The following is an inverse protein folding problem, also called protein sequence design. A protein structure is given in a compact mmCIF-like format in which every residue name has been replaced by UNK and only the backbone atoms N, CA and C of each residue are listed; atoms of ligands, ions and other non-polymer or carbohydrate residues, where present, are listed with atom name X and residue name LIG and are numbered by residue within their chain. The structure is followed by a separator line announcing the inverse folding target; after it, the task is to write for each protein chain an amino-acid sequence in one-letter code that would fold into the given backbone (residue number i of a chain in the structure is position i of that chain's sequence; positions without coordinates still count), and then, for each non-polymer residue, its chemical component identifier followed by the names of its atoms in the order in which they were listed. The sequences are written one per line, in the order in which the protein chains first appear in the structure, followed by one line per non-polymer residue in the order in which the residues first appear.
data_IF_783186258064
#
_entry.id   IF_783186258064
#
_cell.length_a   1.000
_cell.length_b   1.000
_cell.length_c   1.000
_cell.angle_alpha   90.00
_cell.angle_beta   90.00
_cell.angle_gamma   90.00
#
_symmetry.space_group_name_H-M   'P 1'
#
loop_
_entity.id
_entity.type
_entity.pdbx_description
1 polymer ?
#
# COMPACT_ATOMS: atom_id res chain seq x y z
N UNK A 1 9.96 13.07 -24.73
CA UNK A 1 9.71 11.59 -24.12
C UNK A 1 8.32 11.19 -23.50
N UNK A 2 7.51 9.95 -24.02
CA UNK A 2 6.23 9.72 -22.73
C UNK A 2 6.86 9.25 -21.49
N UNK A 3 5.68 9.55 -20.58
CA UNK A 3 6.63 8.98 -19.64
C UNK A 3 4.79 8.59 -18.87
N UNK A 4 4.60 7.85 -17.94
CA UNK A 4 3.78 7.37 -17.60
C UNK A 4 3.59 7.67 -15.34
N UNK A 5 2.89 8.53 -15.25
CA UNK A 5 2.53 8.57 -13.56
C UNK A 5 0.96 8.17 -13.05
N UNK A 6 0.81 7.97 -12.32
CA UNK A 6 -0.06 7.67 -11.38
C UNK A 6 -0.62 8.63 -10.79
N UNK A 7 -2.36 8.85 -12.07
CA UNK A 7 -2.87 10.46 -12.00
C UNK A 7 -3.95 10.49 -10.43
N UNK A 8 -3.25 11.87 -10.30
CA UNK A 8 -4.40 12.52 -8.95
C UNK A 8 -5.50 12.88 -9.48
N UNK A 9 -6.21 12.49 -7.55
CA UNK A 9 -7.73 13.14 -8.30
C UNK A 9 -7.41 14.43 -8.57
N UNK A 10 -8.68 15.08 -9.40
CA UNK A 10 -8.54 16.27 -10.42
C UNK A 10 -7.54 16.77 -11.15
N UNK A 11 -6.71 15.78 -11.60
CA UNK A 11 -5.92 16.14 -12.38
C UNK A 11 -6.64 16.07 -14.00
N UNK A 12 -6.59 17.23 -14.84
CA UNK A 12 -6.87 16.66 -16.21
C UNK A 12 -6.07 16.75 -17.27
N UNK A 13 -6.17 16.47 -18.57
CA UNK A 13 -5.53 16.34 -19.65
C UNK A 13 -4.91 17.76 -20.33
N UNK A 14 -4.23 18.18 -20.33
CA UNK A 14 -3.62 19.71 -20.49
C UNK A 14 -2.86 20.42 -19.37
N UNK A 15 -3.37 19.92 -18.18
CA UNK A 15 -2.27 20.41 -17.50
C UNK A 15 -1.01 19.76 -16.98
N UNK A 16 -0.18 20.99 -16.60
CA UNK A 16 1.22 21.03 -16.47
C UNK A 16 1.69 20.41 -14.98
N UNK A 17 2.47 19.60 -14.75
CA UNK A 17 2.66 18.99 -13.57
C UNK A 17 4.61 19.22 -13.36
N UNK A 18 5.12 19.46 -12.08
CA UNK A 18 6.08 20.02 -12.14
C UNK A 18 6.98 18.84 -10.78
N UNK A 19 7.98 18.08 -11.20
CA UNK A 19 8.88 18.12 -9.98
C UNK A 19 10.12 18.17 -9.96
N UNK A 20 10.78 18.48 -8.95
CA UNK A 20 11.61 19.70 -8.05
C UNK A 20 11.81 19.82 -6.92
N UNK A 21 12.75 20.28 -6.32
CA UNK A 21 13.08 21.00 -4.91
C UNK A 21 12.42 22.24 -4.48
N UNK A 22 11.83 23.07 -5.74
CA UNK A 22 10.98 24.62 -5.19
C UNK A 22 10.06 24.53 -6.41
N UNK A 23 9.17 23.97 -5.81
CA UNK A 23 7.75 23.81 -6.65
C UNK A 23 6.62 24.21 -6.38
N UNK A 24 5.64 24.39 -6.57
CA UNK A 24 4.27 24.97 -6.21
C UNK A 24 3.59 24.16 -5.84
N UNK A 25 2.69 24.12 -4.53
CA UNK A 25 1.96 22.69 -3.73
C UNK A 25 0.62 22.75 -5.00
N UNK A 26 0.50 22.46 -5.88
CA UNK A 26 -0.82 22.14 -6.93
C UNK A 26 -0.43 20.59 -6.83
N UNK A 27 -1.68 20.16 -7.12
CA UNK A 27 -1.83 19.14 -7.07
C UNK A 27 -1.04 18.44 -8.06
N UNK A 28 -0.49 17.10 -8.38
CA UNK A 28 0.20 16.45 -9.50
C UNK A 28 2.02 16.74 -9.48
N UNK A 29 1.96 17.81 -8.62
CA UNK A 29 3.42 18.36 -8.30
C UNK A 29 3.97 17.34 -7.10
N UNK A 30 5.28 17.06 -8.01
CA UNK A 30 6.21 16.43 -6.85
C UNK A 30 7.17 16.73 -6.66
N UNK A 31 7.68 16.76 -5.24
CA UNK A 31 8.59 17.67 -4.43
C UNK A 31 8.58 16.93 -3.01
N UNK A 32 10.07 17.63 -2.33
CA UNK A 32 11.00 16.94 -1.48
C UNK A 32 9.87 17.13 -0.17
N UNK A 33 10.05 16.24 0.79
CA UNK A 33 8.83 16.51 1.96
C UNK A 33 8.99 16.78 3.06
N UNK A 34 10.63 17.65 2.83
CA UNK A 34 10.73 18.91 3.72
C UNK A 34 10.20 20.57 3.00
N UNK A 35 9.76 20.48 1.71
CA UNK A 35 9.29 21.37 1.45
C UNK A 35 7.51 21.38 1.72
N UNK A 36 6.69 20.82 2.55
CA UNK A 36 5.57 20.14 2.21
C UNK A 36 4.97 20.46 3.65
N UNK A 37 3.98 21.54 3.86
CA UNK A 37 3.59 21.90 4.90
C UNK A 37 3.21 20.57 5.47
N UNK A 38 2.73 20.84 6.95
CA UNK A 38 1.97 20.08 8.00
C UNK A 38 0.20 20.18 7.72
N UNK A 39 -0.38 18.96 7.77
CA UNK A 39 -1.97 18.89 7.11
C UNK A 39 -1.75 18.50 5.54
N UNK A 40 -0.76 18.82 4.98
CA UNK A 40 -1.14 17.96 3.69
C UNK A 40 -1.78 16.66 3.33
N UNK A 41 -2.13 16.69 2.46
CA UNK A 41 -2.15 15.06 1.14
C UNK A 41 -1.25 14.79 0.53
N UNK A 42 -0.98 14.04 0.38
CA UNK A 42 0.71 13.36 0.08
C UNK A 42 0.15 11.61 -1.08
N UNK A 43 0.91 11.71 -1.88
CA UNK A 43 0.67 10.36 -2.35
C UNK A 43 2.45 9.89 -2.95
N UNK A 44 2.42 8.83 -3.78
CA UNK A 44 3.50 8.26 -4.48
C UNK A 44 4.84 8.71 -3.68
N UNK A 45 5.14 8.18 -2.32
CA UNK A 45 6.30 8.26 -1.89
C UNK A 45 6.89 7.88 -1.81
N UNK A 46 8.56 7.93 -1.93
CA UNK A 46 9.62 7.18 -1.56
C UNK A 46 9.48 7.28 -0.51
N UNK A 47 10.42 6.06 0.23
CA UNK A 47 11.02 5.80 1.46
C UNK A 47 12.74 5.79 1.59
N UNK A 48 13.38 6.03 0.11
CA UNK A 48 14.73 6.36 0.33
C UNK A 48 14.63 7.05 -0.71
N UNK A 49 15.51 8.14 -0.76
CA UNK A 49 15.39 9.46 -1.62
C UNK A 49 16.23 8.64 -2.92
N UNK A 50 15.44 8.97 -4.10
CA UNK A 50 16.17 8.43 -5.47
C UNK A 50 15.82 7.57 -5.74
N UNK A 51 15.03 6.26 -4.91
CA UNK A 51 14.79 4.90 -5.21
C UNK A 51 13.48 4.46 -6.00
N UNK A 52 12.80 5.68 -6.14
CA UNK A 52 11.10 6.16 -6.70
C UNK A 52 10.30 6.14 -5.11
N UNK A 53 9.07 6.07 -5.74
CA UNK A 53 7.78 5.60 -4.94
C UNK A 53 7.52 4.65 -5.15
N UNK A 54 7.49 4.05 -3.40
CA UNK A 54 6.72 2.81 -3.08
C UNK A 54 5.24 2.97 -2.15
N UNK A 55 5.36 4.03 -1.63
CA UNK A 55 4.19 3.92 -0.71
C UNK A 55 2.92 4.83 -1.02
N UNK A 56 1.70 4.57 -1.24
CA UNK A 56 0.48 5.47 -1.18
C UNK A 56 0.08 5.80 -2.47
N UNK A 57 0.52 4.48 -3.27
CA UNK A 57 0.18 4.44 -4.86
C UNK A 57 -1.09 3.87 -5.69
N UNK A 58 -1.72 3.14 -4.77
CA UNK A 58 -3.29 2.45 -4.79
C UNK A 58 -4.28 3.67 -5.13
N UNK A 59 -5.14 3.19 -6.01
CA UNK A 59 -6.36 3.83 -6.08
C UNK A 59 -7.37 4.79 -4.79
N UNK A 60 -7.29 5.77 -4.98
CA UNK A 60 -7.83 6.54 -4.33
C UNK A 60 -6.98 6.58 -2.45
N UNK A 61 -5.44 6.16 -2.50
CA UNK A 61 -4.84 6.33 -1.18
C UNK A 61 -4.14 7.40 -1.11
N UNK A 62 -4.41 8.47 0.01
CA UNK A 62 -3.38 9.66 0.39
C UNK A 62 -2.51 8.95 1.52
N UNK A 63 -1.41 9.77 1.95
CA UNK A 63 -1.21 9.89 3.12
C UNK A 63 -1.14 11.14 3.65
N UNK A 64 -1.30 11.72 5.18
CA UNK A 64 -1.09 12.88 5.86
C UNK A 64 0.39 13.52 6.34
N UNK A 65 0.92 14.31 5.82
CA UNK A 65 2.28 14.87 6.49
C UNK A 65 1.90 15.20 7.13
N UNK A 66 2.30 14.79 9.24
CA UNK A 66 2.18 15.55 10.24
C UNK A 66 2.75 16.60 10.91
N UNK A 67 4.10 16.13 10.87
CA UNK A 67 5.01 16.63 11.61
C UNK A 67 6.85 17.06 11.07
N UNK A 68 7.22 17.30 10.74
CA UNK A 68 8.74 17.44 10.33
C UNK A 68 9.57 17.43 11.87
N UNK A 69 10.54 17.09 11.81
CA UNK A 69 11.77 16.13 13.13
C UNK A 69 13.49 15.98 12.60
N UNK A 70 14.25 17.00 13.01
CA UNK A 70 15.65 15.85 13.07
C UNK A 70 15.70 14.98 11.33
N UNK A 71 15.40 15.68 10.20
CA UNK A 71 15.42 15.60 8.71
C UNK A 71 14.59 14.27 8.81
N UNK A 72 13.63 13.83 9.29
CA UNK A 72 11.91 13.76 9.03
C UNK A 72 11.17 13.86 9.28
N UNK A 73 10.21 13.38 8.30
CA UNK A 73 8.54 13.57 8.05
C UNK A 73 8.41 12.67 8.64
N UNK A 74 7.16 13.15 9.78
CA UNK A 74 6.13 12.11 10.68
C UNK A 74 4.48 11.92 9.19
N UNK A 75 4.41 10.80 8.80
CA UNK A 75 3.32 10.53 8.22
C UNK A 75 2.82 9.50 8.24
N UNK A 76 1.38 9.94 8.48
CA UNK A 76 0.13 8.88 8.95
C UNK A 76 -0.47 8.46 7.51
N UNK A 77 -0.23 7.17 7.49
CA UNK A 77 -0.34 6.06 6.40
C UNK A 77 -1.84 6.06 5.96
N UNK A 78 -2.54 5.26 5.28
CA UNK A 78 -4.01 4.78 5.08
C UNK A 78 -3.93 3.63 5.96
N UNK A 79 -3.27 2.87 6.33
CA UNK A 79 -3.56 1.80 7.19
C UNK A 79 -3.69 2.32 8.94
N UNK A 80 -2.84 3.21 8.83
CA UNK A 80 -3.50 4.35 10.61
C UNK A 80 -1.93 4.48 11.23
N UNK A 81 -0.61 3.58 10.32
CA UNK A 81 0.38 3.91 11.04
C UNK A 81 0.82 4.64 10.61
N UNK A 82 1.56 5.67 11.76
CA UNK A 82 2.53 7.06 11.79
C UNK A 82 3.72 6.58 11.87
N UNK A 83 4.88 7.14 10.87
CA UNK A 83 6.03 6.42 10.79
C UNK A 83 6.94 7.86 9.84
N UNK A 84 8.03 7.79 10.33
CA UNK A 84 8.75 8.62 9.66
C UNK A 84 10.19 8.36 8.38
N UNK A 85 9.78 9.10 7.18
CA UNK A 85 10.68 9.07 6.50
C UNK A 85 11.77 10.00 6.38
N UNK A 86 12.57 10.20 5.46
CA UNK A 86 13.66 10.83 5.36
C UNK A 86 13.05 12.28 4.65
N UNK A 87 13.42 13.08 4.76
CA UNK A 87 12.82 14.79 4.67
C UNK A 87 13.00 14.46 2.87
N UNK A 88 14.16 14.73 2.95
CA UNK A 88 14.90 14.35 1.17
C UNK A 88 14.27 13.55 0.38
N UNK A 89 12.74 12.34 0.65
CA UNK A 89 12.31 11.56 -0.23
C UNK A 89 11.23 12.63 -0.82
N UNK A 90 10.68 11.93 -2.40
CA UNK A 90 9.96 12.97 -3.10
C UNK A 90 8.82 12.23 -2.86
N UNK A 91 7.79 13.33 -2.58
CA UNK A 91 6.39 13.27 -2.71
C UNK A 91 5.27 13.91 -3.50
N UNK A 92 4.44 13.33 -3.98
CA UNK A 92 3.12 14.09 -5.55
C UNK A 92 2.53 14.62 -4.37
N UNK A 93 2.19 15.99 -5.04
CA UNK A 93 0.63 16.32 -3.52
C UNK A 93 -0.32 15.75 -4.14
N UNK A 94 -1.79 15.84 -3.22
CA UNK A 94 -2.72 15.39 -3.75
C UNK A 94 -3.09 13.97 -3.15
N UNK A 95 -4.28 13.23 -3.72
CA UNK A 95 -4.78 11.83 -3.65
C UNK A 95 -5.13 11.44 -4.33
N UNK A 96 -4.64 9.78 -5.00
CA UNK A 96 -4.66 9.13 -6.06
C UNK A 96 -6.06 8.98 -6.16
N UNK A 97 -5.99 9.03 -8.06
CA UNK A 97 -7.73 9.28 -8.58
C UNK A 97 -8.17 7.92 -8.23
N UNK A 98 -9.30 7.38 -9.35
CA UNK A 98 -10.10 6.22 -9.16
C UNK A 98 -10.37 5.61 -7.95
N UNK A 99 -11.05 6.81 -6.99
CA UNK A 99 -11.04 6.55 -5.61
C UNK A 99 -12.40 5.49 -5.45
N UNK A 100 -13.44 5.15 -6.66
CA UNK A 100 -14.46 4.17 -7.03
C UNK A 100 -13.55 2.56 -6.84
N UNK A 101 -12.83 2.24 -7.34
CA UNK A 101 -12.25 1.29 -7.81
C UNK A 101 -12.59 0.08 -6.70
N UNK A 102 -12.25 0.13 -5.70
CA UNK A 102 -12.36 -0.71 -4.64
C UNK A 102 -13.66 -1.26 -4.56
N UNK A 103 -15.28 -0.43 -5.26
CA UNK A 103 -16.32 -0.42 -5.47
C UNK A 103 -17.07 -1.59 -6.45
N UNK A 104 -15.96 -1.56 -7.57
CA UNK A 104 -16.22 -2.67 -8.95
C UNK A 104 -15.79 -3.71 -8.37
N UNK A 105 -17.16 -4.47 -8.66
CA UNK A 105 -17.45 -6.06 -9.11
C UNK A 105 -17.50 -6.51 -10.42
N UNK A 106 -16.44 -7.83 -10.16
CA UNK A 106 -16.07 -8.28 -11.53
C UNK A 106 -17.51 -8.76 -12.37
N UNK A 107 -18.26 -9.55 -11.18
CA UNK A 107 -19.99 -9.70 -11.80
C UNK A 107 -19.31 -11.44 -12.17
N UNK A 108 -18.78 -11.92 -13.06
CA UNK A 108 -18.46 -13.49 -13.57
C UNK A 108 -16.92 -13.81 -13.80
N UNK A 109 -17.11 -14.93 -13.15
CA UNK A 109 -15.73 -15.86 -12.57
C UNK A 109 -14.54 -15.70 -14.09
N UNK A 110 -15.15 -15.32 -15.29
CA UNK A 110 -14.54 -15.18 -16.78
C UNK A 110 -13.72 -13.81 -16.61
N UNK A 111 -14.21 -12.74 -15.99
CA UNK A 111 -13.69 -11.77 -15.74
C UNK A 111 -12.50 -11.61 -14.92
N UNK A 112 -12.43 -12.33 -13.99
CA UNK A 112 -11.28 -12.72 -13.29
C UNK A 112 -10.08 -13.63 -14.51
N UNK A 113 -10.06 -14.16 -14.82
CA UNK A 113 -9.66 -15.53 -16.11
C UNK A 113 -8.86 -14.26 -17.20
N UNK A 114 -9.69 -13.30 -17.60
CA UNK A 114 -9.20 -12.09 -18.50
C UNK A 114 -8.34 -11.15 -17.53
N UNK A 115 -8.21 -10.93 -16.53
CA UNK A 115 -7.40 -10.52 -15.74
C UNK A 115 -6.03 -11.07 -15.40
N UNK A 116 -5.82 -12.02 -16.02
CA UNK A 116 -4.83 -13.53 -15.76
C UNK A 116 -4.76 -13.96 -13.99
N UNK A 117 -6.08 -13.88 -13.18
CA UNK A 117 -6.47 -14.49 -12.23
C UNK A 117 -6.74 -16.01 -12.26
N UNK A 118 -5.47 -17.04 -12.33
CA UNK A 118 -5.92 -18.99 -12.33
C UNK A 118 -6.94 -18.87 -10.87
N UNK A 119 -8.18 -19.85 -11.19
CA UNK A 119 -8.57 -20.51 -9.79
C UNK A 119 -7.26 -21.13 -8.92
N UNK A 120 -7.84 -20.89 -7.88
CA UNK A 120 -7.36 -21.18 -7.01
C UNK A 120 -8.56 -22.61 -5.78
N UNK A 121 -7.58 -23.61 -5.39
CA UNK A 121 -8.51 -24.53 -4.59
C UNK A 121 -8.05 -24.47 -3.19
N UNK A 122 -9.27 -24.19 -2.23
CA UNK A 122 -8.81 -24.08 -0.86
C UNK A 122 -8.58 -25.32 -0.86
N UNK A 123 -7.14 -24.71 1.07
CA UNK A 123 -6.65 -26.11 1.58
C UNK A 123 -7.77 -27.10 1.94
N UNK A 124 -8.77 -26.63 2.66
CA UNK A 124 -9.96 -27.56 3.02
C UNK A 124 -10.15 -28.62 1.97
N UNK A 125 -10.51 -27.76 0.64
CA UNK A 125 -10.78 -28.93 -0.16
C UNK A 125 -9.56 -29.82 -1.45
N UNK A 126 -9.08 -30.03 -0.64
CA UNK A 126 -7.49 -30.98 -0.93
C UNK A 126 -7.31 -32.22 -0.25
N UNK A 127 -6.62 -32.81 -0.51
CA UNK A 127 -6.16 -34.21 0.35
C UNK A 127 -5.17 -33.33 1.68
N UNK A 128 -5.26 -34.74 2.53
CA UNK A 128 -4.24 -34.62 3.45
C UNK A 128 -3.04 -34.45 3.49
N UNK A 129 -2.12 -34.69 2.08
CA UNK A 129 -0.97 -35.08 1.40
C UNK A 129 -0.49 -33.56 0.77
N UNK A 130 -1.13 -32.61 0.36
CA UNK A 130 -1.60 -31.79 -0.55
C UNK A 130 -1.64 -30.44 0.67
N UNK A 131 -2.32 -30.72 1.64
CA UNK A 131 -2.31 -29.87 2.58
C UNK A 131 -2.85 -29.86 3.90
N UNK A 132 -2.47 -29.54 5.19
CA UNK A 132 -2.66 -29.56 6.83
C UNK A 132 -3.83 -29.16 6.94
N UNK A 133 -4.80 -28.90 6.55
CA UNK A 133 -5.91 -28.62 6.83
C UNK A 133 -6.93 -29.41 5.19
N UNK A 134 -6.74 -30.21 4.62
CA UNK A 134 -7.20 -31.37 3.99
C UNK A 134 -7.75 -32.60 4.23
N UNK A 135 -8.68 -33.59 4.02
CA UNK A 135 -9.20 -34.65 4.32
C UNK A 135 -10.44 -34.15 4.56
N UNK A 136 -11.12 -35.26 5.34
CA UNK A 136 -12.62 -36.01 5.80
C UNK A 136 -13.48 -35.95 4.10
N UNK A 137 -14.60 -36.14 4.51
CA UNK A 137 -15.73 -36.87 3.69
C UNK A 137 -16.80 -35.73 3.87
N UNK A 138 -17.02 -35.31 2.51
CA UNK A 138 -18.02 -34.19 1.86
C UNK A 138 -17.27 -33.02 2.39
N UNK A 139 -18.05 -32.25 3.49
CA UNK A 139 -17.89 -30.96 3.26
C UNK A 139 -17.28 -30.95 4.42
N UNK A 140 -16.41 -31.06 4.80
CA UNK A 140 -15.58 -31.31 6.12
C UNK A 140 -15.11 -29.87 6.75
N UNK A 141 -14.67 -29.75 8.03
CA UNK A 141 -14.53 -28.60 8.75
C UNK A 141 -12.67 -28.55 8.82
N UNK A 142 -12.02 -27.04 8.80
CA UNK A 142 -10.59 -27.41 8.61
C UNK A 142 -9.34 -28.43 9.70
N UNK A 143 -10.49 -28.57 10.95
CA UNK A 143 -9.83 -29.25 11.57
C UNK A 143 -8.96 -28.51 12.92
N UNK A 144 -8.74 -27.46 12.66
CA UNK A 144 -7.56 -26.63 13.18
C UNK A 144 -7.82 -25.36 12.97
N UNK A 145 -6.77 -24.60 13.43
CA UNK A 145 -6.18 -23.39 13.30
C UNK A 145 -5.95 -22.82 11.61
N UNK A 146 -6.29 -21.65 10.80
CA UNK A 146 -6.37 -22.00 9.51
C UNK A 146 -4.47 -21.72 9.33
N UNK A 147 -4.36 -22.21 8.79
CA UNK A 147 -2.59 -22.34 8.56
C UNK A 147 -2.46 -22.26 6.76
N UNK A 148 -0.97 -22.02 6.65
CA UNK A 148 -0.47 -22.03 4.93
C UNK A 148 -0.06 -23.68 4.36
N UNK A 149 0.07 -23.98 3.73
CA UNK A 149 0.44 -24.92 2.98
C UNK A 149 1.34 -26.12 3.68
N UNK A 150 2.45 -24.94 4.12
CA UNK A 150 3.66 -24.83 4.71
C UNK A 150 3.65 -24.96 6.65
N UNK A 151 2.56 -25.40 7.02
CA UNK A 151 1.74 -25.31 8.15
C UNK A 151 2.21 -23.74 9.08
N UNK A 152 1.96 -22.84 8.28
CA UNK A 152 2.31 -21.69 9.79
C UNK A 152 1.27 -20.61 9.86
N UNK A 153 0.63 -20.43 10.81
CA UNK A 153 -0.78 -19.51 11.42
C UNK A 153 -0.96 -18.23 10.25
N UNK A 154 -2.03 -19.04 9.95
CA UNK A 154 -2.61 -17.30 8.48
C UNK A 154 -3.44 -16.18 9.49
N UNK A 155 -4.41 -16.58 10.88
CA UNK A 155 -4.61 -15.69 11.71
C UNK A 155 -4.14 -15.13 12.61
N UNK A 156 -3.59 -13.62 13.19
CA UNK A 156 -2.81 -13.13 14.33
C UNK A 156 -1.60 -13.53 14.74
N UNK A 157 -0.94 -14.33 13.70
CA UNK A 157 0.57 -14.36 13.78
C UNK A 157 1.24 -13.47 13.12
N UNK A 158 1.96 -12.23 13.90
CA UNK A 158 2.70 -11.11 13.85
C UNK A 158 3.98 -12.01 12.70
N UNK A 159 3.93 -11.65 11.75
CA UNK A 159 4.93 -12.09 10.89
C UNK A 159 6.20 -11.44 10.42
N UNK A 160 5.87 -9.93 10.73
CA UNK A 160 6.95 -9.46 10.75
C UNK A 160 8.24 -9.17 11.80
N UNK A 161 9.25 -9.41 12.01
CA UNK A 161 10.40 -9.91 12.30
C UNK A 161 10.96 -8.51 13.39
N UNK A 162 10.77 -9.22 14.44
CA UNK A 162 10.63 -8.57 15.92
C UNK A 162 12.48 -7.44 16.26
N UNK A 163 13.32 -7.73 14.78
CA UNK A 163 14.45 -6.62 14.95
C UNK A 163 14.98 -6.11 13.66
N UNK A 164 13.95 -5.83 12.77
CA UNK A 164 13.42 -5.51 11.76
C UNK A 164 14.34 -4.24 11.97
N UNK A 165 15.11 -3.58 11.20
CA UNK A 165 15.96 -1.68 11.25
C UNK A 165 14.62 -0.90 11.56
N UNK A 166 13.64 -1.01 10.18
CA UNK A 166 13.05 -0.16 10.10
C UNK A 166 11.69 0.09 10.91
N UNK A 167 12.02 -0.96 12.35
CA UNK A 167 11.02 -0.92 13.06
C UNK A 167 11.35 0.56 14.13
N UNK A 168 12.60 0.81 13.91
CA UNK A 168 13.08 2.44 14.48
C UNK A 168 12.77 3.63 13.99
N UNK A 169 11.24 3.29 12.80
CA UNK A 169 10.84 4.40 11.73
C UNK A 169 9.68 4.28 12.43
N UNK A 170 9.06 3.54 12.65
CA UNK A 170 7.14 3.46 13.50
C UNK A 170 7.70 3.87 14.35
N UNK A 171 6.63 5.36 14.61
CA UNK A 171 6.82 5.89 15.81
C UNK A 171 5.06 5.21 16.52
N UNK A 172 3.92 5.14 15.60
CA UNK A 172 2.76 4.21 16.21
C UNK A 172 2.01 3.34 15.34
N UNK A 173 1.80 2.13 15.76
CA UNK A 173 1.23 1.22 14.82
C UNK A 173 -0.05 1.15 14.49
N UNK A 174 -0.67 0.73 13.22
CA UNK A 174 -2.17 0.39 13.52
C UNK A 174 -3.28 0.55 14.84
N UNK A 175 -3.01 -0.58 15.23
CA UNK A 175 -3.38 -1.32 16.17
C UNK A 175 -2.88 -0.94 17.73
N UNK A 176 -2.28 0.34 17.41
CA UNK A 176 -1.53 0.95 19.03
C UNK A 176 -2.94 2.12 18.89
#
# INVERSE_FOLDING_TARGET
EKRYIIQPNGLKVGDKIISGEKVELKTGNAIQLKNIPSGQFVHNIEMIPGKGAQMARSAGAYVQVMARDNNYVTLKLPSGEVRMVPEKCLATIGVVGNKQHELVRSGKAGRSRWLGKRPKVRGVAMNPVDHPMGGGEGKSSGGRHPVTPWGKPTKGYKTRKKNKKSNALIVKRRND
#
